data_IF_667976183344
#
_entry.id   IF_667976183344
#
_cell.length_a   1.000
_cell.length_b   1.000
_cell.length_c   1.000
_cell.angle_alpha   90.00
_cell.angle_beta   90.00
_cell.angle_gamma   90.00
#
_symmetry.space_group_name_H-M   'P 1'
#
loop_
_entity.id
_entity.type
_entity.pdbx_description
1 polymer ?
#
# COMPACT_ATOMS: atom_id res chain seq x y z
N UNK A 1 4.20 -11.87 7.02
CA UNK A 1 5.73 -11.14 6.49
C UNK A 1 6.51 -10.54 7.51
N UNK A 2 5.78 -9.88 8.67
CA UNK A 2 6.54 -8.94 9.86
C UNK A 2 7.19 -10.20 10.75
N UNK A 3 6.72 -11.75 10.68
CA UNK A 3 7.46 -12.58 11.49
C UNK A 3 9.06 -12.90 10.48
N UNK A 4 9.18 -12.69 10.00
CA UNK A 4 10.48 -13.49 9.07
C UNK A 4 11.34 -12.59 8.89
N UNK A 5 12.56 -12.71 9.53
CA UNK A 5 13.80 -12.01 9.58
C UNK A 5 15.39 -12.11 8.85
N UNK A 6 15.89 -11.98 8.42
CA UNK A 6 17.16 -12.17 7.91
C UNK A 6 18.15 -12.53 9.08
N UNK A 7 18.45 -13.79 9.57
CA UNK A 7 19.14 -14.00 10.92
C UNK A 7 20.83 -13.14 10.97
N UNK A 8 20.95 -13.14 12.08
CA UNK A 8 22.17 -12.41 12.47
C UNK A 8 23.80 -12.17 11.71
N UNK A 9 23.80 -13.79 11.83
CA UNK A 9 25.02 -13.82 11.06
C UNK A 9 25.20 -13.46 8.98
N UNK A 10 23.80 -13.42 8.86
CA UNK A 10 23.57 -13.22 7.67
C UNK A 10 23.02 -11.41 7.19
N UNK A 11 23.17 -10.89 8.14
CA UNK A 11 22.66 -9.25 7.99
C UNK A 11 23.68 -8.33 7.22
N UNK A 12 24.87 -8.64 7.34
CA UNK A 12 26.38 -7.75 6.71
C UNK A 12 26.91 -8.63 5.35
N UNK A 13 25.91 -9.72 5.07
CA UNK A 13 26.35 -10.35 4.09
C UNK A 13 26.43 -9.00 2.64
N UNK A 14 27.29 -8.89 1.95
CA UNK A 14 27.18 -8.40 0.96
C UNK A 14 26.27 -9.21 -0.26
N UNK A 15 25.56 -10.42 -0.56
CA UNK A 15 25.44 -11.31 -1.31
C UNK A 15 23.75 -11.30 -0.95
N UNK A 16 23.52 -10.55 0.36
CA UNK A 16 21.74 -10.53 0.61
C UNK A 16 21.10 -8.77 0.96
N UNK A 17 21.77 -7.75 -0.11
CA UNK A 17 20.99 -6.65 -0.03
C UNK A 17 19.90 -6.53 -0.87
N UNK A 18 19.09 -6.08 -0.42
CA UNK A 18 17.78 -6.24 -1.00
C UNK A 18 17.55 -4.75 -2.01
N UNK A 19 18.72 -4.64 -3.36
CA UNK A 19 18.37 -3.92 -4.45
C UNK A 19 17.44 -3.86 -5.22
N UNK A 20 17.45 -5.48 -5.65
CA UNK A 20 16.74 -5.38 -6.73
C UNK A 20 15.22 -5.90 -6.21
N UNK A 21 15.34 -6.97 -5.33
CA UNK A 21 14.17 -7.46 -4.58
C UNK A 21 14.13 -7.46 -3.19
N UNK A 22 12.93 -8.01 -2.23
CA UNK A 22 13.01 -7.45 -0.51
C UNK A 22 12.16 -8.71 0.25
N UNK A 23 13.09 -9.44 1.17
CA UNK A 23 12.47 -10.47 2.02
C UNK A 23 11.01 -10.77 1.93
N UNK A 24 10.37 -9.29 2.24
CA UNK A 24 8.66 -9.66 2.33
C UNK A 24 8.40 -10.47 1.18
N UNK A 25 8.97 -9.78 -0.24
CA UNK A 25 8.09 -10.52 -1.56
C UNK A 25 8.83 -11.29 -2.02
N UNK A 26 9.76 -12.53 -1.40
CA UNK A 26 9.99 -13.86 -1.02
C UNK A 26 8.83 -14.73 0.19
N UNK A 27 8.58 -13.91 1.57
CA UNK A 27 7.88 -14.30 1.86
C UNK A 27 6.51 -14.82 1.41
N UNK A 28 6.08 -13.83 0.75
CA UNK A 28 4.74 -13.96 -0.14
C UNK A 28 4.76 -14.72 -0.86
N UNK A 29 5.62 -14.90 -1.96
CA UNK A 29 5.86 -15.91 -2.55
C UNK A 29 5.86 -17.19 -2.61
N UNK A 30 6.39 -17.55 -1.32
CA UNK A 30 6.94 -18.92 -0.83
C UNK A 30 5.74 -18.99 -0.36
N UNK A 31 5.29 -18.41 0.49
CA UNK A 31 3.86 -18.56 1.35
C UNK A 31 2.47 -19.34 -0.14
N UNK A 32 2.47 -18.43 -0.82
CA UNK A 32 1.22 -18.36 -2.18
C UNK A 32 1.94 -19.77 -2.52
N UNK A 33 3.24 -20.28 -2.79
CA UNK A 33 3.88 -21.40 -3.60
C UNK A 33 2.98 -22.89 -2.60
N UNK A 34 3.07 -22.91 -1.59
CA UNK A 34 2.80 -24.10 -0.38
C UNK A 34 1.70 -24.30 -0.10
N UNK A 35 0.97 -23.23 0.32
CA UNK A 35 -0.42 -22.81 0.68
C UNK A 35 -1.46 -22.46 -0.01
N UNK A 36 -0.86 -21.79 -1.39
CA UNK A 36 -2.35 -21.37 -2.78
C UNK A 36 -2.57 -19.73 -2.26
N UNK A 37 -3.78 -19.66 -2.77
CA UNK A 37 -4.25 -18.51 -2.61
C UNK A 37 -5.19 -18.06 -1.04
N UNK A 38 -5.59 -19.05 -0.31
CA UNK A 38 -6.19 -19.29 0.55
C UNK A 38 -5.59 -19.13 2.01
N UNK A 39 -6.01 -18.24 2.75
CA UNK A 39 -5.03 -17.40 3.64
C UNK A 39 -5.90 -17.58 5.20
N UNK A 40 -6.67 -18.98 5.34
CA UNK A 40 -7.30 -19.28 6.55
C UNK A 40 -8.28 -18.41 6.75
N UNK A 41 -8.71 -17.09 6.12
CA UNK A 41 -9.48 -15.89 6.11
C UNK A 41 -10.78 -16.76 5.14
N UNK A 42 -12.01 -16.91 5.41
CA UNK A 42 -13.13 -17.43 5.21
C UNK A 42 -13.45 -16.08 4.48
N UNK A 43 -13.49 -14.69 4.47
CA UNK A 43 -14.14 -13.83 3.42
C UNK A 43 -12.69 -13.81 2.69
N UNK A 44 -11.74 -14.39 2.07
CA UNK A 44 -11.38 -14.10 1.45
C UNK A 44 -10.91 -15.34 0.37
N UNK A 45 -11.76 -16.06 0.63
CA UNK A 45 -12.17 -17.73 0.02
C UNK A 45 -12.67 -17.28 -1.48
N UNK A 46 -13.41 -16.97 -1.46
CA UNK A 46 -14.41 -16.42 -2.88
C UNK A 46 -14.97 -14.86 -2.32
N UNK A 47 -13.54 -13.51 -2.41
CA UNK A 47 -13.84 -12.52 -2.64
C UNK A 47 -14.86 -11.94 -3.54
N UNK A 48 -15.58 -11.19 -3.20
CA UNK A 48 -15.92 -9.83 -4.16
C UNK A 48 -15.51 -8.94 -4.59
N UNK A 49 -15.66 -8.57 -5.65
CA UNK A 49 -14.43 -7.01 -6.07
C UNK A 49 -14.33 -6.12 -5.31
N UNK A 50 -13.23 -5.57 -4.91
CA UNK A 50 -12.56 -5.56 -4.04
C UNK A 50 -13.33 -3.58 -4.16
N UNK A 51 -13.65 -3.25 -4.96
CA UNK A 51 -14.88 -2.28 -5.05
C UNK A 51 -15.93 -2.00 -4.23
N UNK A 52 -16.91 -3.15 -4.79
CA UNK A 52 -17.53 -3.17 -3.62
C UNK A 52 -17.40 -3.54 -2.11
N UNK A 53 -16.42 -4.15 -1.86
CA UNK A 53 -16.50 -4.21 -0.34
C UNK A 53 -15.47 -2.47 0.03
N UNK A 54 -14.63 -1.57 -0.79
CA UNK A 54 -14.89 -0.63 -0.04
C UNK A 54 -15.44 0.50 0.02
N UNK A 55 -16.28 0.20 -0.86
CA UNK A 55 -18.05 1.08 -0.99
C UNK A 55 -18.53 1.00 0.26
N UNK A 56 -18.48 -0.46 0.72
CA UNK A 56 -19.53 -0.45 1.80
C UNK A 56 -18.83 -0.27 3.17
N UNK A 57 -17.41 -0.82 3.17
CA UNK A 57 -16.83 -0.06 4.25
C UNK A 57 -16.37 1.36 4.50
N UNK A 58 -16.47 2.28 3.01
CA UNK A 58 -16.57 3.34 3.20
C UNK A 58 -18.31 3.88 3.63
N UNK A 59 -19.07 3.39 3.25
CA UNK A 59 -20.34 3.32 3.42
C UNK A 59 -20.76 3.62 5.11
N UNK A 60 -20.03 2.44 5.96
CA UNK A 60 -19.82 2.40 7.57
C UNK A 60 -19.34 4.09 7.83
N UNK A 61 -18.09 4.22 7.10
CA UNK A 61 -17.50 5.47 7.47
C UNK A 61 -17.87 6.66 7.23
N UNK A 62 -19.10 7.28 6.13
CA UNK A 62 -20.24 7.99 5.75
C UNK A 62 -19.11 9.21 5.52
N UNK A 63 -17.69 9.45 5.47
CA UNK A 63 -16.78 10.94 5.57
C UNK A 63 -15.58 10.04 4.93
N UNK A 64 -15.73 11.47 3.95
CA UNK A 64 -14.08 11.78 2.75
C UNK A 64 -13.23 12.12 4.01
N UNK A 65 -13.51 13.20 4.84
CA UNK A 65 -12.51 14.36 5.46
C UNK A 65 -12.15 13.32 6.44
N UNK A 66 -13.09 12.39 7.03
CA UNK A 66 -12.75 11.99 8.57
C UNK A 66 -11.17 10.42 7.84
N UNK A 67 -11.36 9.87 6.83
CA UNK A 67 -10.34 9.51 6.06
C UNK A 67 -9.21 10.18 5.74
N UNK A 68 -9.09 10.88 5.25
CA UNK A 68 -7.97 12.04 5.33
C UNK A 68 -7.05 12.46 6.28
N UNK A 69 -8.20 13.25 7.12
CA UNK A 69 -7.32 13.44 8.14
C UNK A 69 -6.86 12.26 9.16
N UNK A 70 -7.51 10.89 9.14
CA UNK A 70 -6.48 9.75 9.71
C UNK A 70 -5.20 9.79 9.30
N UNK A 71 -5.57 9.45 7.96
CA UNK A 71 -4.13 9.15 6.88
C UNK A 71 -3.07 10.01 7.12
N UNK A 72 -3.48 11.67 7.20
CA UNK A 72 -2.32 12.49 7.60
C UNK A 72 -1.94 12.94 9.17
N UNK A 73 -2.90 12.38 10.45
CA UNK A 73 -2.28 11.56 11.69
C UNK A 73 -1.27 10.61 11.37
N UNK A 74 -1.78 9.36 11.19
CA UNK A 74 -0.72 8.37 10.36
C UNK A 74 0.37 8.63 9.86
N UNK A 75 0.62 9.13 9.22
CA UNK A 75 1.67 10.27 8.38
C UNK A 75 2.51 11.02 9.19
N UNK A 76 1.77 11.85 10.05
CA UNK A 76 2.63 12.71 10.89
C UNK A 76 3.36 11.83 12.11
N UNK A 77 2.98 11.16 12.60
CA UNK A 77 3.28 9.92 13.91
C UNK A 77 4.11 8.63 12.93
N UNK A 78 4.57 9.39 11.49
CA UNK A 78 5.48 8.31 10.75
C UNK A 78 4.90 6.86 10.51
N UNK A 79 3.69 6.33 10.77
CA UNK A 79 3.25 4.95 10.10
C UNK A 79 2.62 5.63 8.80
N UNK A 80 3.43 5.50 7.66
CA UNK A 80 3.60 6.13 6.76
C UNK A 80 2.62 5.02 5.84
N UNK A 81 2.96 3.67 5.95
CA UNK A 81 2.42 2.65 5.48
C UNK A 81 0.94 2.47 5.58
N UNK A 82 0.70 2.39 6.97
CA UNK A 82 -0.48 2.50 7.33
C UNK A 82 -1.44 3.59 6.75
N UNK A 83 -1.16 4.70 7.13
CA UNK A 83 -1.82 5.78 6.30
C UNK A 83 -1.71 5.85 4.63
N UNK A 84 -1.69 4.80 4.34
CA UNK A 84 -1.61 4.65 2.81
C UNK A 84 -2.94 3.45 2.85
N UNK A 85 -2.95 2.75 3.45
CA UNK A 85 -4.08 1.79 3.63
C UNK A 85 -5.14 2.15 3.66
N UNK A 86 -5.17 2.84 4.87
CA UNK A 86 -6.24 3.78 5.83
C UNK A 86 -6.93 4.14 4.43
N UNK A 87 -5.92 5.14 3.48
CA UNK A 87 -6.63 5.87 2.64
C UNK A 87 -6.75 5.74 1.48
N UNK A 88 -6.62 3.90 1.35
CA UNK A 88 -6.91 3.84 0.25
C UNK A 88 -8.39 2.86 0.35
N UNK A 89 -8.93 2.72 1.02
CA UNK A 89 -10.36 2.42 1.54
C UNK A 89 -11.11 3.58 0.47
N UNK A 90 -11.03 4.77 0.77
CA UNK A 90 -11.44 5.89 -0.04
C UNK A 90 -10.57 6.02 -1.31
N UNK A 91 -9.85 5.90 -1.63
CA UNK A 91 -9.37 6.07 -3.09
C UNK A 91 -10.40 4.89 -3.82
N UNK A 92 -10.61 3.60 -3.27
CA UNK A 92 -11.87 2.88 -3.77
C UNK A 92 -12.54 2.97 -4.39
N UNK A 93 -13.36 3.36 -3.12
CA UNK A 93 -14.82 4.10 -3.24
C UNK A 93 -15.18 5.13 -3.56
N UNK A 94 -13.94 6.38 -3.76
CA UNK A 94 -14.35 7.47 -4.38
C UNK A 94 -12.98 8.04 -5.26
N UNK A 95 -12.94 6.98 -6.54
CA UNK A 95 -12.06 7.26 -7.43
C UNK A 95 -11.59 8.38 -7.65
N UNK A 96 -12.64 9.37 -8.04
CA UNK A 96 -12.53 10.82 -8.48
C UNK A 96 -12.37 11.87 -7.23
N UNK A 97 -11.83 11.34 -6.17
CA UNK A 97 -11.60 12.80 -4.91
C UNK A 97 -10.47 12.91 -5.16
N UNK A 98 -9.71 13.62 -5.46
CA UNK A 98 -8.81 14.44 -5.64
C UNK A 98 -7.79 14.91 -4.56
N UNK A 99 -8.27 15.36 -3.08
CA UNK A 99 -7.79 15.42 -1.67
C UNK A 99 -7.12 14.19 -1.93
N UNK A 100 -7.47 13.06 -1.83
CA UNK A 100 -7.43 11.84 -1.25
C UNK A 100 -6.26 11.46 -2.44
N UNK A 101 -5.96 11.63 -3.67
CA UNK A 101 -5.14 11.34 -4.43
C UNK A 101 -3.77 12.05 -4.34
N UNK A 102 -4.18 13.28 -3.76
CA UNK A 102 -3.02 14.26 -4.07
C UNK A 102 -2.68 13.53 -2.44
N UNK A 103 -2.90 13.33 -1.36
CA UNK A 103 -2.64 12.45 0.50
C UNK A 103 -1.80 11.54 -0.71
N UNK A 104 -2.26 10.30 -1.45
CA UNK A 104 -1.96 9.35 -1.54
C UNK A 104 -0.16 9.76 -1.95
N UNK A 105 -0.03 9.96 -3.38
CA UNK A 105 1.24 11.39 -3.61
C UNK A 105 1.80 11.24 -2.73
N UNK A 106 1.46 12.05 -1.67
CA UNK A 106 2.72 12.61 -0.93
C UNK A 106 3.04 10.85 0.15
N UNK A 107 2.35 10.37 0.99
CA UNK A 107 2.56 9.13 1.13
C UNK A 107 3.55 8.20 0.39
N UNK A 108 3.09 7.50 -0.87
CA UNK A 108 4.51 7.49 -1.79
C UNK A 108 5.30 7.73 -2.01
N UNK A 109 5.68 8.88 -2.16
CA UNK A 109 6.58 9.93 -1.99
C UNK A 109 7.49 9.45 -0.58
N UNK A 110 6.65 9.81 0.46
CA UNK A 110 7.73 9.35 2.18
C UNK A 110 8.10 8.00 2.13
N UNK A 111 7.17 7.12 1.63
CA UNK A 111 7.51 5.57 1.43
C UNK A 111 9.16 5.26 0.65
N UNK A 112 8.88 6.43 -0.79
CA UNK A 112 9.62 6.13 -1.79
C UNK A 112 11.29 6.44 -1.21
N UNK A 113 11.10 7.74 -0.68
CA UNK A 113 12.49 8.30 0.04
C UNK A 113 13.57 7.20 1.07
N UNK A 114 12.84 6.49 1.86
CA UNK A 114 13.74 5.24 2.65
C UNK A 114 13.42 3.79 1.56
N UNK A 115 13.11 3.79 0.34
CA UNK A 115 12.65 2.81 -0.06
C UNK A 115 13.71 2.69 -1.30
N UNK A 116 14.55 1.70 -0.79
CA UNK A 116 15.96 1.53 -2.08
C UNK A 116 15.77 -0.18 -2.65
N UNK A 117 14.95 -0.33 -2.63
CA UNK A 117 14.33 -1.92 -3.63
C UNK A 117 14.07 -1.36 -5.07
N UNK A 118 14.49 -1.58 -6.48
CA UNK A 118 14.27 -1.08 -7.51
C UNK A 118 12.80 -1.57 -7.60
N UNK A 119 12.40 -3.00 -7.32
CA UNK A 119 11.19 -3.35 -7.75
C UNK A 119 10.10 -2.00 -7.05
N UNK A 120 10.01 -2.25 -5.30
CA UNK A 120 9.07 -1.63 -5.11
C UNK A 120 8.90 -0.07 -5.35
N UNK A 121 10.28 0.39 -5.69
CA UNK A 121 10.50 1.75 -5.51
C UNK A 121 9.95 2.18 -6.67
N UNK A 122 10.22 1.58 -8.21
CA UNK A 122 9.37 1.68 -8.97
C UNK A 122 7.91 1.82 -9.42
N UNK A 123 7.20 0.93 -8.43
CA UNK A 123 5.93 0.55 -8.93
C UNK A 123 5.23 1.59 -7.43
N UNK A 124 5.93 2.56 -6.40
CA UNK A 124 5.88 3.48 -5.76
C UNK A 124 5.40 5.03 -7.18
N UNK A 125 6.41 4.91 -7.95
CA UNK A 125 7.05 5.94 -9.02
C UNK A 125 5.42 5.79 -10.01
N UNK A 126 5.34 4.93 -10.30
CA UNK A 126 4.16 4.17 -11.25
C UNK A 126 3.24 4.85 -10.97
N UNK A 127 2.70 4.82 -9.63
CA UNK A 127 1.31 5.39 -9.11
C UNK A 127 1.24 6.18 -8.83
N UNK A 128 2.52 7.39 -8.31
CA UNK A 128 2.62 8.94 -8.30
C UNK A 128 2.47 9.30 -9.75
N UNK A 129 2.85 8.53 -10.75
CA UNK A 129 2.74 9.35 -11.99
C UNK A 129 0.85 9.43 -12.65
N UNK A 130 0.22 8.15 -12.33
CA UNK A 130 -0.57 7.59 -12.31
C UNK A 130 -1.73 8.61 -12.04
N UNK A 131 -1.63 9.14 -10.12
CA UNK A 131 -2.33 10.16 -9.86
C UNK A 131 -1.93 11.09 -10.36
N UNK A 132 -0.75 11.60 -10.47
CA UNK A 132 -0.66 12.88 -10.92
C UNK A 132 -1.27 13.42 -12.52
N UNK A 133 -1.66 12.30 -13.04
CA UNK A 133 -2.25 12.62 -14.71
C UNK A 133 -3.67 12.24 -14.22
N UNK A 134 -4.33 11.40 -13.35
CA UNK A 134 -5.65 11.61 -13.02
C UNK A 134 -5.97 12.38 -12.79
N UNK A 135 -5.25 13.24 -11.37
CA UNK A 135 -5.97 14.58 -10.96
C UNK A 135 -5.73 15.52 -12.20
N UNK A 136 -5.00 16.27 -12.92
CA UNK A 136 -4.69 16.61 -14.42
C UNK A 136 -6.43 16.41 -15.17
N UNK A 137 -6.50 15.20 -14.94
CA UNK A 137 -7.68 15.25 -16.34
C UNK A 137 -8.91 15.05 -15.17
N UNK A 138 -8.60 15.29 -14.05
CA UNK A 138 -10.29 15.67 -13.63
C UNK A 138 -10.28 17.21 -13.03
N UNK A 139 -9.04 17.90 -13.51
CA UNK A 139 -9.61 19.41 -13.23
C UNK A 139 -9.91 20.16 -14.62
N UNK A 140 -9.87 19.14 -15.95
CA UNK A 140 -10.23 20.00 -16.84
C UNK A 140 -11.34 19.54 -17.19
#
# INVERSE_FOLDING_TARGET
>A
IHAVKIPDHLKKSPYLKTFYSRPEFFVYNVYRWYHGYFDHNPAHLLPRPEKEVMNEIFGLIGDSEKVINRAEELLSSGQTQLALEILDVLIQARPDNIEARKLRVKLLKKIGENDRCLMSHNVWHYFINKDKQIIRSLKK
#
